data_IF_210158699526
#
_entry.id   IF_210158699526
#
_cell.length_a   1.000
_cell.length_b   1.000
_cell.length_c   1.000
_cell.angle_alpha   90.00
_cell.angle_beta   90.00
_cell.angle_gamma   90.00
#
_symmetry.space_group_name_H-M   'P 1'
#
loop_
_entity.id
_entity.type
_entity.pdbx_description
1 polymer ?
#
# COMPACT_ATOMS: atom_id res chain seq x y z
N UNK A 1 14.25 -23.30 17.58
CA UNK A 1 14.68 -22.05 17.86
C UNK A 1 12.47 -21.26 17.60
N UNK A 2 12.20 -21.16 19.36
CA UNK A 2 10.86 -20.29 19.17
C UNK A 2 11.26 -19.07 18.08
N UNK A 3 10.28 -18.36 17.25
CA UNK A 3 10.04 -17.17 17.11
C UNK A 3 9.62 -16.20 17.90
N UNK A 4 10.53 -15.38 18.23
CA UNK A 4 10.07 -13.97 19.25
C UNK A 4 8.99 -13.57 19.36
N UNK A 5 8.24 -13.95 20.54
CA UNK A 5 7.03 -13.74 20.64
C UNK A 5 6.71 -11.33 20.34
N UNK A 6 5.85 -11.14 19.37
CA UNK A 6 6.41 -9.83 19.24
C UNK A 6 5.73 -9.16 21.02
N UNK A 7 5.91 -8.39 21.22
CA UNK A 7 5.89 -7.14 22.61
C UNK A 7 4.85 -6.82 22.23
N UNK A 8 3.69 -7.10 23.36
CA UNK A 8 2.75 -6.27 23.68
C UNK A 8 2.15 -4.58 22.90
N UNK A 9 3.21 -4.12 23.32
CA UNK A 9 3.37 -2.73 22.76
C UNK A 9 3.25 -2.90 20.68
N UNK A 10 3.85 -3.65 20.27
CA UNK A 10 4.24 -3.72 19.07
C UNK A 10 2.87 -4.77 18.33
N UNK A 11 1.98 -5.25 19.11
CA UNK A 11 0.88 -6.15 19.02
C UNK A 11 -0.49 -4.80 18.86
N UNK A 12 -0.80 -4.08 19.72
CA UNK A 12 -1.06 -2.87 19.81
C UNK A 12 -0.99 -2.08 18.53
N UNK A 13 0.24 -1.58 18.52
CA UNK A 13 0.65 -0.75 17.34
C UNK A 13 0.28 -1.27 15.82
N UNK A 14 0.28 -2.77 15.96
CA UNK A 14 -0.10 -2.95 14.26
C UNK A 14 -1.62 -3.17 13.90
N UNK A 15 -2.31 -3.10 15.29
CA UNK A 15 -3.97 -3.16 15.16
C UNK A 15 -4.76 -1.91 14.89
N UNK A 16 -3.83 -0.72 15.55
CA UNK A 16 -4.09 0.70 15.23
C UNK A 16 -3.29 1.26 14.10
N UNK A 17 -2.60 0.91 13.14
CA UNK A 17 -1.68 1.37 12.21
C UNK A 17 -2.63 0.69 11.01
N UNK A 18 -3.89 1.12 10.68
CA UNK A 18 -5.30 0.82 9.89
C UNK A 18 -4.58 2.03 9.25
N UNK A 19 -4.00 2.19 8.20
CA UNK A 19 -3.73 3.52 7.22
C UNK A 19 -5.15 4.07 6.05
N UNK A 20 -5.85 2.90 5.57
CA UNK A 20 -6.36 3.30 5.04
C UNK A 20 -7.99 3.96 5.72
N UNK A 21 -8.49 5.28 4.93
CA UNK A 21 -9.77 5.47 5.37
C UNK A 21 -10.80 5.99 4.18
N UNK A 22 -11.75 6.16 4.35
CA UNK A 22 -12.95 6.47 3.42
C UNK A 22 -13.67 7.79 3.42
N UNK A 23 -13.17 8.11 5.04
CA UNK A 23 -14.01 8.62 5.64
C UNK A 23 -14.29 10.17 4.88
N UNK A 24 -13.80 10.58 3.53
CA UNK A 24 -14.22 11.85 2.91
C UNK A 24 -15.01 11.87 1.78
N UNK A 25 -15.25 10.18 1.24
CA UNK A 25 -15.50 9.80 0.37
C UNK A 25 -17.20 9.74 0.02
N UNK A 26 -17.89 10.26 1.65
CA UNK A 26 -19.20 10.07 1.54
C UNK A 26 -20.10 11.35 0.74
N UNK A 27 -19.30 12.42 -0.03
CA UNK A 27 -19.85 13.30 -0.83
C UNK A 27 -19.74 12.80 -2.00
N UNK A 28 -19.20 12.30 -2.43
CA UNK A 28 -18.54 11.42 -3.95
C UNK A 28 -19.25 10.38 -4.50
N UNK A 29 -19.03 9.36 -3.14
CA UNK A 29 -19.69 7.94 -3.17
C UNK A 29 -21.00 7.67 -2.50
N UNK A 30 -21.38 7.02 -2.94
CA UNK A 30 -23.00 6.33 -1.64
C UNK A 30 -22.22 5.54 -1.20
N UNK A 31 -23.00 4.98 0.09
CA UNK A 31 -22.35 4.36 1.34
C UNK A 31 -22.39 3.31 1.09
N UNK A 32 -22.82 2.44 -0.17
CA UNK A 32 -23.17 1.03 -0.30
C UNK A 32 -21.40 0.77 -1.24
N UNK A 33 -21.31 1.91 -1.90
CA UNK A 33 -20.13 1.60 -2.76
C UNK A 33 -18.69 1.78 -1.72
N UNK A 34 -19.14 2.63 -0.72
CA UNK A 34 -17.68 3.06 0.18
C UNK A 34 -18.13 1.17 1.42
N UNK A 35 -18.72 0.63 1.78
CA UNK A 35 -19.01 -0.14 2.18
C UNK A 35 -17.98 -1.85 1.43
N UNK A 36 -18.39 -1.29 -0.08
CA UNK A 36 -17.14 -2.62 -0.61
C UNK A 36 -15.57 -2.20 -0.57
N UNK A 37 -15.27 -1.07 -0.61
CA UNK A 37 -13.59 -0.89 0.03
C UNK A 37 -13.40 -0.52 1.10
N UNK A 38 -14.37 -0.60 2.21
CA UNK A 38 -14.45 -1.09 3.70
C UNK A 38 -14.32 -2.53 4.30
N UNK A 39 -15.07 -3.51 3.50
CA UNK A 39 -15.30 -4.93 3.55
C UNK A 39 -13.90 -5.54 3.54
N UNK A 40 -13.36 -4.70 1.91
CA UNK A 40 -12.01 -5.12 1.50
C UNK A 40 -11.03 -5.30 2.47
N UNK A 41 -11.08 -3.74 2.95
CA UNK A 41 -9.85 -3.26 3.69
C UNK A 41 -10.03 -4.32 5.22
N UNK A 42 -11.02 -4.26 5.83
CA UNK A 42 -11.56 -4.99 6.68
C UNK A 42 -10.95 -6.85 6.55
N UNK A 43 -10.54 -6.71 5.28
CA UNK A 43 -9.99 -8.26 5.22
C UNK A 43 -9.17 -8.30 4.99
N UNK A 44 -8.34 -7.28 4.63
CA UNK A 44 -7.12 -7.34 4.18
C UNK A 44 -6.30 -7.28 2.68
N UNK A 45 -7.28 -7.66 2.01
CA UNK A 45 -7.74 -7.87 0.40
C UNK A 45 -7.64 -7.23 -0.35
N UNK A 46 -6.84 -7.12 -1.64
CA UNK A 46 -7.69 -6.58 -2.79
C UNK A 46 -9.01 -6.43 -3.41
N UNK A 47 -9.57 -5.72 -4.09
CA UNK A 47 -10.81 -5.44 -4.32
C UNK A 47 -11.01 -6.97 -5.29
N UNK A 48 -11.96 -7.27 -5.23
CA UNK A 48 -12.56 -9.04 -6.36
C UNK A 48 -13.36 -8.04 -7.38
N UNK A 49 -12.87 -8.85 -8.55
CA UNK A 49 -13.90 -8.37 -10.11
C UNK A 49 -15.23 -7.86 -9.91
N UNK A 50 -15.82 -9.16 -8.51
CA UNK A 50 -17.15 -8.52 -8.23
C UNK A 50 -17.55 -6.98 -6.97
N UNK A 51 -16.29 -7.04 -6.30
CA UNK A 51 -16.60 -5.19 -6.22
C UNK A 51 -16.22 -4.75 -6.78
N UNK A 52 -15.34 -4.69 -7.54
CA UNK A 52 -15.13 -3.43 -8.66
C UNK A 52 -15.89 -3.07 -9.76
N UNK A 53 -16.77 -4.68 -9.90
CA UNK A 53 -18.17 -4.56 -11.01
C UNK A 53 -18.46 -3.64 -10.40
N UNK A 54 -19.48 -4.04 -8.76
CA UNK A 54 -20.33 -3.29 -8.18
C UNK A 54 -20.20 -1.88 -7.58
N UNK A 55 -18.89 -1.12 -7.73
CA UNK A 55 -18.16 -0.05 -7.68
C UNK A 55 -18.41 0.53 -8.41
N UNK A 56 -18.61 0.08 -9.96
CA UNK A 56 -18.73 0.68 -11.21
C UNK A 56 -19.85 0.83 -11.52
N UNK A 57 -21.46 0.23 -10.85
CA UNK A 57 -22.38 0.30 -11.26
C UNK A 57 -23.00 1.64 -9.80
N UNK A 58 -22.30 1.24 -9.05
CA UNK A 58 -22.85 2.51 -8.19
C UNK A 58 -22.03 3.80 -8.49
N UNK A 59 -21.13 4.20 -8.74
CA UNK A 59 -20.23 5.21 -9.09
C UNK A 59 -20.76 5.23 -10.50
N UNK A 60 -21.04 6.22 -11.02
CA UNK A 60 -20.93 6.92 -12.56
C UNK A 60 -19.45 7.36 -12.85
N UNK A 61 -18.19 5.85 -12.50
CA UNK A 61 -17.04 6.41 -12.21
C UNK A 61 -16.38 6.28 -13.52
N UNK A 62 -14.97 6.93 -13.61
CA UNK A 62 -14.26 6.52 -14.94
C UNK A 62 -13.62 5.30 -14.78
N UNK A 63 -14.24 4.49 -15.75
CA UNK A 63 -14.57 3.02 -16.29
C UNK A 63 -13.04 2.55 -16.24
N UNK A 64 -12.32 3.47 -17.10
CA UNK A 64 -11.18 3.17 -16.58
C UNK A 64 -10.17 3.10 -16.26
N UNK A 65 -10.21 4.10 -14.49
CA UNK A 65 -9.15 3.59 -13.22
C UNK A 65 -9.65 2.90 -12.34
N UNK A 66 -11.16 2.04 -12.74
CA UNK A 66 -10.99 0.54 -12.38
C UNK A 66 -10.52 -0.17 -12.97
N UNK A 67 -10.88 -0.42 -14.43
CA UNK A 67 -9.38 -1.35 -14.84
C UNK A 67 -8.40 -0.81 -14.58
N UNK A 68 -7.15 -0.32 -14.61
CA UNK A 68 -6.27 0.10 -14.08
C UNK A 68 -5.98 -0.82 -12.45
N UNK A 69 -6.89 -0.41 -11.57
CA UNK A 69 -7.01 -1.10 -10.27
C UNK A 69 -7.14 -2.45 -10.52
N UNK A 70 -7.66 -2.95 -11.13
CA UNK A 70 -7.56 -4.24 -11.43
C UNK A 70 -6.11 -4.72 -11.87
N UNK A 71 -5.57 -4.05 -13.11
CA UNK A 71 -4.64 -4.54 -14.04
C UNK A 71 -3.18 -4.30 -13.22
N UNK A 72 -3.30 -3.77 -12.07
CA UNK A 72 -2.07 -3.94 -11.15
C UNK A 72 -2.24 -4.67 -9.75
N UNK A 73 -3.91 -5.07 -9.59
CA UNK A 73 -3.84 -6.15 -8.59
C UNK A 73 -3.22 -7.60 -9.19
N UNK A 74 -4.27 -7.58 -10.73
CA UNK A 74 -3.54 -8.85 -11.33
C UNK A 74 -1.81 -9.16 -11.42
N UNK A 75 -0.65 -8.28 -11.23
CA UNK A 75 0.14 -7.93 -11.45
C UNK A 75 1.07 -7.63 -10.46
N UNK A 76 0.43 -7.20 -9.20
CA UNK A 76 1.05 -6.96 -7.53
C UNK A 76 2.43 -8.06 -7.69
N UNK A 77 2.51 -9.68 -7.73
CA UNK A 77 3.31 -10.28 -7.48
C UNK A 77 4.78 -9.55 -8.35
N UNK A 78 4.43 -9.21 -9.75
CA UNK A 78 5.72 -8.81 -10.17
C UNK A 78 5.97 -7.53 -10.28
N UNK A 79 5.09 -6.69 -9.83
CA UNK A 79 5.48 -5.42 -9.61
C UNK A 79 5.86 -4.71 -8.17
N UNK A 80 5.97 -6.42 -7.05
CA UNK A 80 6.17 -5.73 -5.75
C UNK A 80 7.70 -6.75 -6.13
N UNK A 81 8.16 -7.65 -6.84
CA UNK A 81 9.60 -8.35 -7.43
C UNK A 81 10.12 -7.29 -7.51
N UNK A 82 9.87 -6.90 -8.59
CA UNK A 82 10.60 -5.38 -9.32
C UNK A 82 11.08 -4.70 -7.95
N UNK A 83 10.47 -3.99 -7.59
CA UNK A 83 10.72 -3.48 -6.70
C UNK A 83 11.81 -3.74 -5.20
N UNK A 84 11.29 -4.62 -5.06
CA UNK A 84 12.16 -5.76 -3.99
C UNK A 84 13.53 -5.47 -4.90
N UNK A 85 13.61 -5.92 -6.11
CA UNK A 85 14.82 -6.03 -6.40
C UNK A 85 15.74 -4.96 -6.49
N UNK A 86 15.11 -3.37 -6.80
CA UNK A 86 15.53 -2.35 -7.14
C UNK A 86 16.01 -1.62 -5.48
N UNK A 87 15.12 -2.66 -4.48
CA UNK A 87 15.78 -1.81 -2.70
C UNK A 87 17.09 -2.63 -2.54
N UNK A 88 17.27 -4.28 -3.05
CA UNK A 88 18.36 -4.81 -2.87
C UNK A 88 19.53 -4.43 -3.66
N UNK A 89 19.44 -3.63 -4.61
CA UNK A 89 20.16 -3.33 -5.74
C UNK A 89 20.82 -2.08 -5.03
N UNK A 90 19.83 -1.06 -4.09
CA UNK A 90 20.60 0.53 -3.37
C UNK A 90 21.51 -0.26 -2.58
N UNK A 91 20.31 -1.52 -1.72
CA UNK A 91 21.06 -1.58 -0.17
C UNK A 91 21.32 -2.91 -0.10
N UNK A 92 22.96 -2.74 -0.91
CA UNK A 92 23.14 -4.71 -0.95
C UNK A 92 23.15 -5.38 0.35
N UNK A 93 23.82 -4.60 1.09
CA UNK A 93 23.98 -5.37 2.69
C UNK A 93 22.57 -5.41 3.44
N UNK A 94 21.49 -4.95 3.33
CA UNK A 94 20.52 -4.64 4.50
C UNK A 94 19.81 -6.27 4.46
N UNK A 95 20.06 -7.18 3.74
CA UNK A 95 19.48 -8.26 4.14
C UNK A 95 20.87 -9.63 4.82
N UNK A 96 21.91 -9.02 5.06
CA UNK A 96 23.06 -9.50 5.72
C UNK A 96 22.88 -9.13 7.04
N UNK A 97 23.83 -10.24 7.98
CA UNK A 97 23.84 -9.66 9.48
C UNK A 97 24.21 -8.01 9.82
N UNK A 98 23.41 -8.09 10.58
CA UNK A 98 23.53 -6.32 10.69
C UNK A 98 22.62 -5.18 9.79
N UNK A 99 21.89 -5.64 8.84
CA UNK A 99 21.10 -5.31 8.28
C UNK A 99 20.13 -5.16 8.75
N UNK A 100 19.24 -3.46 8.22
CA UNK A 100 17.97 -3.42 8.61
C UNK A 100 17.17 -4.44 7.81
N UNK A 101 17.03 -5.43 7.61
CA UNK A 101 16.05 -6.38 6.52
C UNK A 101 16.57 -7.78 7.25
N UNK A 102 17.88 -7.67 8.29
CA UNK A 102 18.19 -9.08 8.70
C UNK A 102 17.54 -9.43 10.16
N UNK A 103 16.62 -10.26 10.62
CA UNK A 103 16.98 -11.68 9.68
C UNK A 103 16.19 -11.63 8.79
N UNK A 104 15.83 -13.31 7.33
CA UNK A 104 15.02 -13.25 6.73
C UNK A 104 13.68 -12.64 7.12
N UNK A 105 13.01 -12.94 7.89
CA UNK A 105 11.80 -12.53 9.00
C UNK A 105 11.35 -11.10 8.27
N UNK A 106 12.64 -10.42 9.05
CA UNK A 106 12.71 -8.89 8.69
C UNK A 106 12.13 -8.49 7.44
N UNK A 107 13.11 -8.99 6.15
CA UNK A 107 12.83 -9.12 4.97
C UNK A 107 11.22 -9.02 4.38
N UNK A 108 10.75 -10.31 4.93
CA UNK A 108 9.54 -11.00 4.79
C UNK A 108 8.44 -10.15 4.47
N UNK A 109 8.54 -9.31 6.10
CA UNK A 109 8.09 -8.36 6.58
C UNK A 109 7.77 -7.32 5.58
N UNK A 110 8.88 -6.55 5.34
CA UNK A 110 9.28 -5.90 4.03
C UNK A 110 8.47 -5.84 2.77
N UNK A 111 8.90 -7.03 2.21
CA UNK A 111 7.89 -7.32 0.60
C UNK A 111 6.33 -7.67 1.33
N UNK A 112 5.93 -7.86 2.43
CA UNK A 112 4.38 -8.05 2.52
C UNK A 112 3.90 -6.88 2.47
N UNK A 113 4.87 -5.69 3.05
CA UNK A 113 4.33 -4.03 3.49
C UNK A 113 4.30 -3.37 2.20
N UNK A 114 5.09 -3.98 0.65
CA UNK A 114 4.99 -3.41 -0.50
C UNK A 114 3.84 -3.86 -0.83
N UNK A 115 2.87 -5.00 -0.85
CA UNK A 115 2.03 -5.60 -1.21
C UNK A 115 0.53 -4.80 -0.85
N UNK A 116 0.86 -4.68 0.85
CA UNK A 116 0.04 -4.05 1.15
C UNK A 116 -0.36 -2.65 1.12
N UNK A 117 0.54 -1.59 0.77
CA UNK A 117 0.94 -0.31 0.10
C UNK A 117 0.09 -0.14 -0.96
N UNK A 118 0.44 -1.86 -2.23
CA UNK A 118 -0.31 -1.52 -3.79
C UNK A 118 -1.53 -1.57 -3.66
N UNK A 119 -1.79 -2.41 -2.68
CA UNK A 119 -3.63 -2.50 -2.10
C UNK A 119 -3.98 -1.41 -1.69
N UNK A 120 -3.77 -0.68 -1.08
CA UNK A 120 -4.40 1.23 -0.63
C UNK A 120 -4.44 1.88 -1.66
N UNK A 121 -3.02 1.54 -2.12
CA UNK A 121 -2.96 2.34 -3.67
C UNK A 121 -4.00 2.38 -5.04
N UNK A 122 -4.32 1.04 -4.75
CA UNK A 122 -5.61 0.17 -5.62
C UNK A 122 -6.81 0.56 -5.24
N UNK A 123 -7.30 0.98 -3.92
CA UNK A 123 -8.24 1.66 -3.62
C UNK A 123 -8.63 2.76 -4.11
N UNK A 124 -7.81 3.63 -3.48
CA UNK A 124 -7.50 4.94 -3.93
C UNK A 124 -7.84 5.34 -5.42
N UNK A 125 -7.40 4.64 -6.54
CA UNK A 125 -6.99 4.49 -7.61
C UNK A 125 -8.69 4.08 -8.28
N UNK A 126 -9.02 3.09 -8.03
CA UNK A 126 -10.64 2.80 -8.00
C UNK A 126 -11.65 3.69 -7.48
N UNK A 127 -11.53 4.32 -6.51
CA UNK A 127 -12.36 5.03 -5.50
C UNK A 127 -11.83 6.89 -6.31
N UNK A 128 -10.78 6.90 -7.37
CA UNK A 128 -10.60 8.08 -7.91
C UNK A 128 -10.38 9.47 -6.86
N UNK A 129 -10.10 8.78 -6.13
CA UNK A 129 -9.15 9.91 -4.64
C UNK A 129 -8.35 9.15 -3.85
N UNK A 130 -7.03 10.40 -4.06
CA UNK A 130 -6.18 10.15 -3.50
C UNK A 130 -5.67 10.40 -2.14
N UNK A 131 -6.74 10.87 -1.50
CA UNK A 131 -6.66 11.22 0.18
C UNK A 131 -7.55 9.93 0.76
N UNK A 132 -6.90 8.58 0.29
CA UNK A 132 -7.56 7.56 0.52
C UNK A 132 -6.90 7.06 2.08
N UNK A 133 -6.07 7.50 3.00
CA UNK A 133 -5.31 7.53 3.93
C UNK A 133 -5.56 7.89 5.40
N UNK A 134 -6.01 7.11 6.66
CA UNK A 134 -6.13 7.59 7.63
C UNK A 134 -4.71 8.52 8.64
N UNK A 135 -5.37 9.69 8.84
CA UNK A 135 -3.91 10.14 9.83
C UNK A 135 -3.68 10.07 10.85
N UNK A 136 -4.12 9.63 11.80
CA UNK A 136 -4.44 8.48 12.92
C UNK A 136 -3.98 7.09 12.70
N UNK A 137 -4.16 6.45 11.17
CA UNK A 137 -3.58 5.19 11.18
C UNK A 137 -1.73 5.31 10.85
N UNK A 138 -1.79 6.10 10.00
CA UNK A 138 0.05 6.75 9.28
C UNK A 138 0.36 7.25 10.97
N UNK A 139 -0.33 8.14 11.91
CA UNK A 139 0.94 7.95 13.11
C UNK A 139 1.16 6.96 13.98
N UNK A 140 0.18 5.82 13.49
CA UNK A 140 0.41 4.54 14.60
C UNK A 140 1.38 3.60 13.98
N UNK A 141 1.51 4.02 12.67
CA UNK A 141 2.14 2.79 11.91
C UNK A 141 3.65 3.74 11.82
N UNK A 142 4.07 4.81 12.02
CA UNK A 142 5.07 5.47 12.33
C UNK A 142 5.72 4.94 13.67
N UNK A 143 5.01 5.64 14.45
CA UNK A 143 5.28 4.53 15.88
C UNK A 143 5.46 3.15 15.86
N UNK A 144 5.03 2.40 14.92
CA UNK A 144 5.33 0.77 14.71
C UNK A 144 6.19 0.73 13.89
N UNK A 145 6.89 1.14 13.14
CA UNK A 145 8.13 1.37 12.12
C UNK A 145 9.14 1.81 12.91
N UNK A 146 9.02 3.06 14.07
CA UNK A 146 10.03 3.42 15.47
C UNK A 146 10.19 2.33 16.01
N UNK A 147 9.23 1.56 16.67
CA UNK A 147 9.37 0.16 17.76
C UNK A 147 10.29 -0.86 16.67
N UNK A 148 10.05 -1.43 15.49
CA UNK A 148 10.58 -2.34 14.70
C UNK A 148 11.82 -1.65 14.49
N UNK A 149 12.06 -0.52 14.05
CA UNK A 149 13.30 -0.12 13.72
C UNK A 149 13.90 -0.93 12.49
N UNK A 150 12.48 -0.20 11.48
CA UNK A 150 12.39 -0.60 10.15
C UNK A 150 13.40 0.78 9.23
N UNK A 151 13.93 0.13 8.66
CA UNK A 151 14.56 0.83 7.32
C UNK A 151 14.02 1.96 6.47
N UNK A 152 13.77 3.19 7.38
CA UNK A 152 12.39 4.43 6.20
C UNK A 152 12.96 4.59 4.91
N UNK A 153 14.78 4.70 4.79
CA UNK A 153 15.45 4.62 3.19
C UNK A 153 14.93 3.49 2.51
N UNK A 154 14.98 2.43 3.08
CA UNK A 154 14.71 1.12 2.09
C UNK A 154 12.92 1.40 1.52
N UNK A 155 12.09 1.68 2.88
CA UNK A 155 10.72 1.90 2.66
C UNK A 155 10.52 2.65 1.48
N UNK A 156 10.89 3.80 1.67
CA UNK A 156 10.29 4.97 0.12
C UNK A 156 11.20 4.18 -0.88
N UNK A 157 12.54 4.10 -0.98
CA UNK A 157 13.25 3.86 -2.34
C UNK A 157 11.99 2.28 -2.58
N UNK A 158 11.79 1.41 -2.05
CA UNK A 158 10.86 0.22 -2.23
C UNK A 158 9.43 0.96 -2.73
N UNK A 159 8.61 2.08 -2.40
CA UNK A 159 7.53 2.32 -2.48
C UNK A 159 7.52 3.18 -4.18
N UNK A 160 8.77 4.12 -4.12
CA UNK A 160 9.30 4.91 -5.42
C UNK A 160 9.65 3.58 -6.77
N UNK A 161 10.04 2.76 -6.52
CA UNK A 161 10.03 1.19 -6.96
C UNK A 161 8.51 0.71 -7.61
N UNK A 162 7.88 0.82 -6.22
CA UNK A 162 6.73 -0.02 -6.77
C UNK A 162 5.53 0.84 -7.62
N UNK A 163 5.66 2.55 -7.36
CA UNK A 163 5.03 3.34 -8.27
C UNK A 163 5.72 2.99 -10.38
N UNK A 164 7.35 3.13 -9.92
CA UNK A 164 7.67 2.90 -11.39
C UNK A 164 7.55 1.82 -12.03
N UNK A 165 6.93 0.68 -11.19
CA UNK A 165 7.20 -0.69 -12.10
C UNK A 165 5.49 -0.84 -11.75
N UNK A 166 4.24 -0.17 -11.30
CA UNK A 166 3.08 0.17 -11.70
C UNK A 166 3.12 1.09 -12.83
N UNK A 167 3.48 2.08 -13.02
CA UNK A 167 3.36 3.08 -13.79
C UNK A 167 3.22 2.12 -15.43
N UNK A 168 4.51 1.55 -15.41
CA UNK A 168 5.37 0.46 -16.62
C UNK A 168 3.71 -0.01 -17.33
N UNK A 169 3.28 -0.64 -16.36
CA UNK A 169 1.85 -1.54 -16.81
C UNK A 169 0.41 -0.42 -16.89
N UNK A 170 0.60 0.75 -16.94
CA UNK A 170 -0.21 1.56 -17.06
C UNK A 170 -0.65 2.21 -18.31
N UNK A 171 -1.18 2.01 -19.72
CA UNK A 171 -1.12 3.19 -20.40
C UNK A 171 -0.54 4.29 -20.57
N UNK A 172 0.23 5.32 -21.44
CA UNK A 172 0.79 6.21 -21.21
C UNK A 172 0.50 7.35 -21.08
N UNK A 173 -1.39 7.67 -21.81
CA UNK A 173 -2.07 8.79 -21.59
C UNK A 173 -2.51 8.66 -19.89
N UNK A 174 -2.75 7.43 -19.16
CA UNK A 174 -3.11 7.14 -17.71
C UNK A 174 -2.17 7.71 -16.73
N UNK A 175 -0.95 7.48 -17.29
CA UNK A 175 -0.03 7.14 -16.47
C UNK A 175 0.30 8.42 -15.53
N UNK A 176 0.11 9.89 -15.64
CA UNK A 176 0.01 11.45 -15.38
C UNK A 176 -1.22 10.92 -13.95
N UNK A 177 -2.17 10.63 -14.35
CA UNK A 177 -3.65 10.66 -13.64
C UNK A 177 -3.06 9.67 -12.13
N UNK A 178 -2.55 8.69 -12.60
CA UNK A 178 -2.32 7.35 -11.62
C UNK A 178 -1.30 8.05 -10.48
N UNK A 179 -0.31 8.74 -11.20
CA UNK A 179 0.97 8.89 -10.25
C UNK A 179 0.77 9.46 -9.00
N UNK A 180 -0.16 10.52 -8.94
CA UNK A 180 -0.33 11.23 -7.86
C UNK A 180 -1.10 9.98 -6.39
N UNK A 181 -1.12 8.98 -6.75
CA UNK A 181 -2.03 8.01 -5.80
C UNK A 181 -0.76 7.60 -5.07
N UNK A 182 0.09 6.93 -5.53
CA UNK A 182 1.70 6.74 -5.38
C UNK A 182 2.06 7.95 -4.67
N UNK A 183 2.19 8.85 -5.61
CA UNK A 183 3.05 10.00 -4.67
C UNK A 183 2.33 10.17 -3.55
N UNK A 184 1.10 10.67 -3.10
CA UNK A 184 0.84 10.62 -1.79
C UNK A 184 1.22 9.82 -0.83
N UNK A 185 1.52 8.47 -0.85
CA UNK A 185 1.56 7.34 0.10
C UNK A 185 2.96 7.41 0.07
N UNK A 186 4.09 7.97 -0.94
CA UNK A 186 5.41 8.34 -0.66
C UNK A 186 5.73 9.54 -0.30
N UNK A 187 5.00 10.63 -0.14
CA UNK A 187 5.32 11.53 0.79
C UNK A 187 5.02 11.45 2.19
N UNK A 188 3.63 10.44 2.30
CA UNK A 188 2.89 10.64 3.59
C UNK A 188 4.41 9.07 4.28
N UNK A 189 4.86 8.53 3.99
CA UNK A 189 5.59 8.10 4.63
C UNK A 189 7.14 8.62 4.28
N UNK A 190 7.52 9.61 3.87
CA UNK A 190 8.76 10.24 4.10
C UNK A 190 8.89 11.44 5.04
N UNK A 191 7.70 11.53 5.41
CA UNK A 191 7.25 13.00 6.72
C UNK A 191 7.25 11.40 8.25
N UNK A 192 7.82 10.01 8.28
CA UNK A 192 7.77 9.43 9.32
C UNK A 192 9.18 9.73 9.80
N UNK A 193 10.12 10.58 9.64
CA UNK A 193 11.71 11.51 9.64
C UNK A 193 11.77 11.99 10.88
#
# INVERSE_FOLDING_TARGET
MTQPQLSEKVRELIQKARIVSFATWQNTHPAEAIQLFQAADDQGRYLTDEDLQQIQQLVSANTKLIAVSQGLRDRVREIVDEARTHVLATFPNITQPGGGLYPAIRADACWRDFWHFLRCITYGIAGQHTDYTSVEGLHYMQLLYQELQVPLDAMVVGLEGIKTASLKRVEPDQQAIVAPYFDHLIEQLKQFR
#
